data_IF_153872697642
#
_entry.id   IF_153872697642
#
_cell.length_a   1.000
_cell.length_b   1.000
_cell.length_c   1.000
_cell.angle_alpha   90.00
_cell.angle_beta   90.00
_cell.angle_gamma   90.00
#
_symmetry.space_group_name_H-M   'P 1'
#
loop_
_entity.id
_entity.type
_entity.pdbx_description
1 polymer ?
#
# COMPACT_ATOMS: atom_id res chain seq x y z
N UNK A 1 -19.81 -12.86 8.55
CA UNK A 1 -19.00 -12.47 7.56
C UNK A 1 -18.35 -11.19 7.39
N UNK A 2 -18.63 -10.21 7.66
CA UNK A 2 -18.16 -8.94 8.50
C UNK A 2 -16.63 -8.91 8.68
N UNK A 3 -16.33 -9.52 9.67
CA UNK A 3 -14.74 -9.92 9.92
C UNK A 3 -13.96 -10.57 9.19
N UNK A 4 -14.85 -11.68 8.46
CA UNK A 4 -13.71 -12.27 7.36
C UNK A 4 -13.49 -11.20 6.43
N UNK A 5 -14.53 -10.87 6.13
CA UNK A 5 -14.35 -9.67 4.72
C UNK A 5 -13.33 -8.79 5.03
N UNK A 6 -13.63 -7.95 6.49
CA UNK A 6 -12.68 -7.14 6.49
C UNK A 6 -11.32 -7.43 7.17
N UNK A 7 -10.95 -9.25 7.37
CA UNK A 7 -10.20 -9.70 7.34
C UNK A 7 -9.02 -9.84 6.19
N UNK A 8 -9.62 -10.73 5.07
CA UNK A 8 -8.78 -10.91 3.65
C UNK A 8 -9.28 -9.69 2.60
N UNK A 9 -10.08 -8.35 2.98
CA UNK A 9 -9.65 -7.38 2.35
C UNK A 9 -8.22 -6.96 2.78
N UNK A 10 -8.20 -6.60 4.20
CA UNK A 10 -7.00 -5.70 4.31
C UNK A 10 -5.66 -6.31 3.89
N UNK A 11 -5.74 -7.91 3.85
CA UNK A 11 -4.76 -8.65 3.55
C UNK A 11 -4.14 -8.96 2.25
N UNK A 12 -5.70 -8.44 1.73
CA UNK A 12 -5.54 -8.59 0.57
C UNK A 12 -4.80 -7.06 -0.45
N UNK A 13 -4.66 -6.46 0.13
CA UNK A 13 -4.94 -5.21 -0.09
C UNK A 13 -3.57 -4.86 -0.19
N UNK A 14 -2.69 -4.99 1.63
CA UNK A 14 -1.77 -5.23 2.13
C UNK A 14 -0.60 -5.98 1.46
N UNK A 15 -1.19 -7.30 1.22
CA UNK A 15 0.00 -7.73 0.39
C UNK A 15 0.31 -7.61 -1.23
N UNK A 16 -1.07 -7.14 -2.10
CA UNK A 16 -1.01 -6.35 -3.30
C UNK A 16 0.33 -4.81 -2.95
N UNK A 17 -0.10 -3.67 -2.10
CA UNK A 17 0.61 -3.05 -1.66
C UNK A 17 2.13 -3.52 -1.46
N UNK A 18 2.64 -4.02 -1.13
CA UNK A 18 3.50 -4.86 -0.50
C UNK A 18 4.47 -5.37 -1.66
N UNK A 19 3.90 -5.37 -2.45
CA UNK A 19 4.31 -6.20 -3.53
C UNK A 19 4.38 -4.86 -4.54
N UNK A 20 3.51 -3.96 -4.75
CA UNK A 20 4.18 -2.83 -5.54
C UNK A 20 5.17 -1.97 -5.16
N UNK A 21 4.90 -1.95 -3.73
CA UNK A 21 6.53 -0.82 -2.82
C UNK A 21 7.54 -1.87 -3.07
N UNK A 22 7.71 -3.17 -2.82
CA UNK A 22 8.81 -3.72 -3.30
C UNK A 22 9.62 -3.50 -5.04
N UNK A 23 8.63 -3.40 -5.97
CA UNK A 23 8.95 -3.31 -7.13
C UNK A 23 9.35 -1.69 -7.04
N UNK A 24 8.50 -1.04 -6.58
CA UNK A 24 9.08 0.44 -6.60
C UNK A 24 10.24 1.02 -6.35
N UNK A 25 11.10 0.03 -5.08
CA UNK A 25 12.00 0.52 -4.64
C UNK A 25 13.11 -0.70 -4.97
N UNK A 26 12.82 -1.79 -5.47
CA UNK A 26 13.91 -2.46 -6.58
C UNK A 26 14.09 -1.41 -7.79
N UNK A 27 13.10 -0.83 -8.38
CA UNK A 27 13.20 -0.57 -9.46
C UNK A 27 14.28 1.43 -9.43
N UNK A 28 13.81 1.96 -8.07
CA UNK A 28 14.24 3.09 -7.90
C UNK A 28 15.79 2.61 -6.90
N UNK A 29 15.88 1.62 -6.66
CA UNK A 29 17.70 1.59 -6.38
C UNK A 29 18.08 0.68 -7.44
N UNK A 30 17.62 0.03 -8.28
CA UNK A 30 18.22 -0.08 -9.74
C UNK A 30 18.78 1.24 -10.36
N UNK A 31 17.68 2.07 -11.06
CA UNK A 31 17.68 3.35 -11.36
C UNK A 31 18.97 4.20 -10.63
N UNK A 32 18.79 3.95 -9.22
CA UNK A 32 20.40 5.26 -8.86
C UNK A 32 21.56 4.05 -9.05
N UNK A 33 21.41 3.44 -9.08
CA UNK A 33 22.89 2.56 -8.92
C UNK A 33 23.46 2.92 -10.82
N UNK A 34 22.21 3.07 -12.04
CA UNK A 34 22.85 3.08 -13.25
C UNK A 34 22.99 4.55 -13.05
N UNK A 35 22.44 5.26 -12.52
CA UNK A 35 22.44 6.95 -12.90
C UNK A 35 22.31 7.45 -11.49
N UNK A 36 23.89 7.42 -10.73
CA UNK A 36 23.56 8.03 -9.49
C UNK A 36 23.19 9.83 -9.39
N UNK A 37 23.49 10.46 -10.30
CA UNK A 37 22.97 11.90 -10.61
C UNK A 37 21.45 11.80 -10.79
N UNK A 38 20.96 11.32 -10.90
CA UNK A 38 19.29 11.23 -10.56
C UNK A 38 18.53 10.79 -9.39
N UNK A 39 19.89 10.20 -8.43
CA UNK A 39 18.98 9.68 -7.30
C UNK A 39 18.17 11.05 -6.55
N UNK A 40 18.43 12.47 -6.68
CA UNK A 40 17.19 13.00 -6.20
C UNK A 40 15.60 12.94 -6.50
N UNK A 41 15.87 12.93 -7.85
CA UNK A 41 14.71 12.38 -8.62
C UNK A 41 13.98 11.80 -8.13
N UNK A 42 14.46 10.10 -8.42
CA UNK A 42 14.22 8.75 -7.93
C UNK A 42 13.73 8.60 -7.02
N UNK A 43 14.30 9.74 -5.72
CA UNK A 43 13.80 9.31 -4.72
C UNK A 43 12.55 9.95 -4.46
N UNK A 44 12.32 11.32 -5.04
CA UNK A 44 11.07 11.83 -4.93
C UNK A 44 9.61 11.15 -5.49
N UNK A 45 9.98 10.86 -6.38
CA UNK A 45 8.87 10.14 -7.24
C UNK A 45 9.21 8.82 -6.24
N UNK A 46 9.70 8.08 -5.80
CA UNK A 46 9.61 7.17 -5.40
C UNK A 46 8.79 7.12 -3.78
N UNK A 47 9.34 7.96 -3.02
CA UNK A 47 8.11 8.36 -2.01
C UNK A 47 7.06 8.70 -1.96
N UNK A 48 6.74 9.99 -3.39
CA UNK A 48 5.46 10.01 -3.92
C UNK A 48 4.57 8.93 -4.38
N UNK A 49 4.98 7.85 -4.74
CA UNK A 49 4.10 6.55 -5.70
C UNK A 49 3.66 5.76 -4.15
N UNK A 50 5.00 5.80 -3.05
CA UNK A 50 4.68 4.51 -2.04
C UNK A 50 3.91 5.34 -1.60
N UNK A 51 4.01 6.59 -1.21
CA UNK A 51 2.63 7.19 -0.18
C UNK A 51 1.68 7.02 -0.97
N UNK A 52 1.36 6.83 -2.56
CA UNK A 52 0.12 6.55 -3.37
C UNK A 52 -0.25 5.54 -2.71
N UNK A 53 0.13 4.65 -2.67
CA UNK A 53 0.36 3.08 -2.74
C UNK A 53 -0.23 2.95 -1.25
N UNK A 54 0.50 3.26 -0.05
CA UNK A 54 0.11 3.40 1.40
C UNK A 54 -1.68 3.68 1.65
N UNK A 55 -1.44 4.94 0.64
CA UNK A 55 -2.83 5.95 0.82
C UNK A 55 -4.29 4.36 0.53
N UNK A 56 -4.08 3.99 -0.66
CA UNK A 56 -5.00 2.78 -1.04
C UNK A 56 -5.33 1.87 0.04
N UNK A 57 -4.20 1.28 0.52
CA UNK A 57 -4.13 0.45 1.51
C UNK A 57 -4.88 0.81 2.71
N UNK A 58 -4.72 1.96 2.99
CA UNK A 58 -5.37 2.84 4.57
C UNK A 58 -6.76 2.89 4.12
N UNK A 59 -7.27 3.29 2.96
CA UNK A 59 -8.73 3.32 2.45
C UNK A 59 -9.60 1.85 2.89
N UNK A 60 -8.52 0.73 2.33
CA UNK A 60 -9.45 -0.16 2.71
C UNK A 60 -9.17 -0.97 4.28
N UNK A 61 -8.09 -0.19 5.14
CA UNK A 61 -7.99 -0.40 6.32
C UNK A 61 -9.34 0.19 6.88
N UNK A 62 -9.36 1.75 6.84
CA UNK A 62 -10.76 2.06 6.75
C UNK A 62 -12.18 1.68 6.84
N UNK A 63 -12.20 1.05 5.61
CA UNK A 63 -13.23 0.18 5.28
C UNK A 63 -13.87 -0.94 6.08
N UNK A 64 -12.46 -1.58 6.49
CA UNK A 64 -12.25 -3.15 7.11
C UNK A 64 -12.88 -2.39 8.74
N UNK A 65 -12.27 -1.66 9.48
CA UNK A 65 -12.82 -1.18 10.98
C UNK A 65 -14.10 -0.59 10.84
N UNK A 66 -14.97 0.09 9.65
CA UNK A 66 -15.91 -0.25 9.89
C UNK A 66 -16.90 -1.14 9.95
N UNK A 67 -16.29 -1.46 8.70
CA UNK A 67 -16.98 -3.65 8.42
C UNK A 67 -16.87 -3.94 9.98
N UNK A 68 -16.08 -4.10 10.41
CA UNK A 68 -15.96 -4.57 11.73
C UNK A 68 -16.48 -3.81 12.87
N UNK A 69 -16.70 -2.95 13.36
CA UNK A 69 -17.16 -2.42 14.44
C UNK A 69 -18.43 -1.45 14.28
N UNK A 70 -18.83 -1.35 13.03
CA UNK A 70 -20.19 -0.87 12.89
C UNK A 70 -21.31 -1.91 12.17
N UNK A 71 -21.05 -2.81 11.96
CA UNK A 71 -21.75 -3.60 10.93
C UNK A 71 -21.87 -5.09 11.68
N UNK A 72 -20.94 -5.74 12.26
CA UNK A 72 -20.93 -6.75 13.17
C UNK A 72 -21.81 -6.69 14.03
N UNK A 73 -23.17 -6.38 14.37
CA UNK A 73 -23.97 -5.86 15.01
C UNK A 73 -25.09 -6.24 14.11
N UNK A 74 -25.58 -6.08 12.89
CA UNK A 74 -25.99 -5.81 11.93
C UNK A 74 -25.99 -6.98 10.74
N UNK A 75 -24.63 -7.71 10.54
CA UNK A 75 -24.36 -8.26 9.75
C UNK A 75 -24.05 -9.70 10.09
#
# INVERSE_FOLDING_TARGET
>A
WSIITAGFALAFAAGCGALGQARGLAAAAEGIARNPNAAPEIRFVLILGLVLIESLVIYVLLISLILFFVLPFGG
#
